data_IF_463605360768
#
_entry.id   IF_463605360768
#
_cell.length_a   1.000
_cell.length_b   1.000
_cell.length_c   1.000
_cell.angle_alpha   90.00
_cell.angle_beta   90.00
_cell.angle_gamma   90.00
#
_symmetry.space_group_name_H-M   'P 1'
#
loop_
_entity.id
_entity.type
_entity.pdbx_description
1 polymer ?
#
# COMPACT_ATOMS: atom_id res chain seq x y z
N UNK A 1 8.50 -23.52 -3.91
CA UNK A 1 8.05 -22.68 -5.43
C UNK A 1 8.17 -20.80 -4.70
N UNK A 2 9.42 -20.01 -4.64
CA UNK A 2 9.29 -19.33 -4.53
C UNK A 2 8.73 -17.94 -5.48
N UNK A 3 7.31 -17.51 -4.19
CA UNK A 3 5.87 -16.99 -5.19
C UNK A 3 6.64 -15.80 -5.88
N UNK A 4 6.46 -15.52 -7.11
CA UNK A 4 6.85 -14.09 -7.90
C UNK A 4 6.01 -13.18 -7.17
N UNK A 5 6.68 -12.12 -7.17
CA UNK A 5 5.88 -10.49 -6.28
C UNK A 5 4.67 -9.84 -7.54
N UNK A 6 3.66 -10.09 -6.82
CA UNK A 6 2.42 -9.53 -7.76
C UNK A 6 2.82 -7.99 -8.01
N UNK A 7 2.89 -7.94 -9.51
CA UNK A 7 3.11 -6.30 -9.96
C UNK A 7 1.98 -5.52 -10.57
N UNK A 8 2.13 -4.28 -10.35
CA UNK A 8 1.20 -3.49 -10.79
C UNK A 8 1.51 -2.42 -11.37
N UNK A 9 0.62 -1.65 -12.58
CA UNK A 9 1.35 -0.26 -13.07
C UNK A 9 0.74 0.84 -12.07
N UNK A 10 1.90 2.22 -11.84
CA UNK A 10 1.29 3.08 -11.10
C UNK A 10 0.33 4.10 -11.92
N UNK A 11 0.45 5.26 -11.81
CA UNK A 11 -0.34 6.24 -12.46
C UNK A 11 0.48 7.18 -12.20
N UNK A 12 0.30 8.44 -13.41
CA UNK A 12 0.70 9.70 -13.71
C UNK A 12 -0.45 10.96 -13.87
N UNK A 13 -0.96 10.85 -12.82
CA UNK A 13 -2.42 11.77 -12.56
C UNK A 13 -2.10 13.24 -11.92
N UNK A 14 -0.93 13.38 -11.24
CA UNK A 14 -0.36 13.98 -10.51
C UNK A 14 -1.62 14.83 -9.39
N UNK A 15 -1.72 15.69 -9.53
CA UNK A 15 -3.10 16.73 -9.16
C UNK A 15 -4.19 16.93 -9.67
N UNK A 16 -3.92 15.81 -10.89
CA UNK A 16 -5.87 15.90 -11.93
C UNK A 16 -6.90 15.79 -11.08
N UNK A 17 -7.69 16.69 -10.18
CA UNK A 17 -9.13 16.46 -9.83
C UNK A 17 -9.59 15.34 -11.02
N UNK A 18 -10.10 14.16 -10.62
CA UNK A 18 -10.79 13.36 -10.90
C UNK A 18 -12.13 14.27 -11.29
N UNK A 19 -13.27 13.81 -12.06
CA UNK A 19 -14.19 13.82 -12.25
C UNK A 19 -15.41 13.06 -11.33
N UNK A 20 -15.02 11.86 -11.01
CA UNK A 20 -15.78 11.47 -10.17
C UNK A 20 -15.09 11.00 -8.31
N UNK A 21 -14.41 11.63 -7.35
CA UNK A 21 -14.02 10.88 -6.34
C UNK A 21 -14.34 9.38 -5.95
N UNK A 22 -15.46 9.14 -6.33
CA UNK A 22 -16.40 7.37 -6.18
C UNK A 22 -15.44 6.66 -6.98
N UNK A 23 -15.37 6.87 -7.97
CA UNK A 23 -15.14 6.02 -9.68
C UNK A 23 -13.54 6.10 -9.36
N UNK A 24 -12.69 6.84 -8.89
CA UNK A 24 -11.13 7.27 -8.37
C UNK A 24 -11.10 5.95 -7.80
N UNK A 25 -11.64 6.16 -6.26
CA UNK A 25 -11.29 5.33 -5.50
C UNK A 25 -11.21 3.78 -5.73
N UNK A 26 -12.41 3.94 -6.37
CA UNK A 26 -12.46 1.74 -6.74
C UNK A 26 -11.44 2.18 -8.18
N UNK A 27 -11.23 2.47 -8.63
CA UNK A 27 -10.02 2.61 -9.18
C UNK A 27 -8.51 2.11 -9.04
N UNK A 28 -8.36 3.14 -7.91
CA UNK A 28 -7.16 2.86 -7.06
C UNK A 28 -7.60 1.65 -6.20
N UNK A 29 -8.69 0.99 -5.25
CA UNK A 29 -8.27 -0.18 -5.02
C UNK A 29 -7.81 -1.18 -6.20
N UNK A 30 -9.06 -0.94 -7.25
CA UNK A 30 -8.83 -2.00 -8.18
C UNK A 30 -7.68 -2.41 -8.48
N UNK A 31 -6.99 -1.55 -8.95
CA UNK A 31 -5.04 -1.39 -9.15
C UNK A 31 -4.23 -1.67 -7.99
N UNK A 32 -4.80 -1.38 -7.54
CA UNK A 32 -3.53 -1.96 -5.96
C UNK A 32 -4.20 -2.90 -4.72
N UNK A 33 -4.63 -3.58 -4.99
CA UNK A 33 -5.40 -4.67 -4.53
C UNK A 33 -4.67 -5.43 -4.74
N UNK A 34 -3.83 -6.43 -3.36
CA UNK A 34 -3.20 -7.79 -3.34
C UNK A 34 -1.65 -7.30 -4.15
N UNK A 35 -1.45 -5.91 -4.41
CA UNK A 35 -0.06 -5.55 -5.08
C UNK A 35 1.03 -5.69 -4.17
N UNK A 36 2.06 -6.20 -4.85
CA UNK A 36 2.86 -5.87 -4.27
C UNK A 36 4.87 -5.06 -4.90
N UNK A 37 4.32 -4.60 -5.87
CA UNK A 37 5.40 -4.27 -6.74
C UNK A 37 4.84 -3.15 -7.67
N UNK A 38 5.07 -1.25 -7.63
CA UNK A 38 4.43 -1.02 -7.89
C UNK A 38 5.48 -0.37 -9.42
N UNK A 39 5.39 -0.91 -10.71
CA UNK A 39 6.00 -0.62 -11.94
C UNK A 39 5.16 1.32 -12.15
N UNK A 40 6.00 2.41 -11.41
CA UNK A 40 5.72 3.71 -11.89
C UNK A 40 5.17 4.76 -10.23
N UNK A 41 4.08 5.22 -10.77
CA UNK A 41 4.14 6.38 -9.06
C UNK A 41 2.79 5.80 -8.53
N UNK A 42 2.61 5.83 -7.16
CA UNK A 42 1.69 5.70 -6.17
C UNK A 42 0.92 6.90 -6.23
N UNK A 43 0.21 6.71 -6.79
CA UNK A 43 -0.74 8.88 -6.68
C UNK A 43 -2.06 8.54 -5.92
N UNK A 44 -1.90 8.55 -4.51
CA UNK A 44 -3.07 8.30 -3.59
C UNK A 44 -3.71 9.91 -3.22
N UNK A 45 -4.60 10.22 -4.26
CA UNK A 45 -4.97 12.07 -4.36
C UNK A 45 -6.38 12.04 -4.64
N UNK A 46 -6.77 13.21 -3.84
CA UNK A 46 -8.64 13.25 -3.66
C UNK A 46 -9.42 12.28 -3.34
N UNK A 47 -8.81 11.19 -2.36
CA UNK A 47 -9.76 10.06 -1.95
C UNK A 47 -10.67 10.92 -0.76
N UNK A 48 -11.99 10.55 -0.87
CA UNK A 48 -12.95 10.72 0.18
C UNK A 48 -12.77 10.01 1.80
N UNK A 49 -13.33 10.83 2.40
CA UNK A 49 -13.02 10.11 4.32
C UNK A 49 -13.70 8.72 4.43
N UNK A 50 -14.35 8.53 3.93
CA UNK A 50 -14.79 7.34 3.95
C UNK A 50 -13.94 5.84 3.16
N UNK A 51 -13.07 6.66 1.86
CA UNK A 51 -12.54 5.46 1.30
C UNK A 51 -11.40 4.25 2.45
N UNK A 52 -11.67 3.33 2.30
CA UNK A 52 -10.79 2.30 2.83
C UNK A 52 -9.71 2.18 2.33
N UNK A 53 -8.76 2.46 2.58
CA UNK A 53 -7.12 2.16 2.28
C UNK A 53 -6.16 1.32 2.80
N UNK A 54 -6.76 0.17 3.82
CA UNK A 54 -6.55 -0.90 4.01
C UNK A 54 -5.53 -1.98 3.07
N UNK A 55 -5.92 -2.15 1.83
CA UNK A 55 -4.96 -2.16 0.69
C UNK A 55 -3.87 -1.55 0.14
N UNK A 56 -3.54 -0.54 1.08
CA UNK A 56 -2.39 0.34 0.49
C UNK A 56 -1.10 0.47 1.96
N UNK A 57 -1.60 -0.17 2.96
CA UNK A 57 -0.36 -0.06 3.88
C UNK A 57 0.70 -0.48 3.65
N UNK A 58 1.58 0.80 3.32
CA UNK A 58 2.85 0.44 3.24
C UNK A 58 3.28 0.12 4.77
N UNK A 59 4.37 -1.07 5.24
CA UNK A 59 4.85 -0.65 6.13
C UNK A 59 6.40 0.58 6.14
N UNK A 60 6.03 1.09 6.86
CA UNK A 60 6.89 1.92 7.19
C UNK A 60 7.94 1.59 8.35
N UNK A 61 9.28 1.44 7.95
CA UNK A 61 10.04 0.59 8.68
C UNK A 61 10.27 0.61 9.61
N UNK A 62 10.31 0.54 10.15
CA UNK A 62 10.64 0.80 12.08
C UNK A 62 10.86 -1.35 12.18
N UNK A 63 11.62 -1.91 11.83
CA UNK A 63 12.27 -3.16 12.57
C UNK A 63 12.26 -2.60 14.21
N UNK A 64 11.68 -3.51 14.97
CA UNK A 64 11.98 -3.54 16.21
C UNK A 64 13.00 -4.10 16.10
N UNK A 65 14.08 -2.80 17.11
CA UNK A 65 15.20 -3.00 17.64
C UNK A 65 15.36 -3.93 18.79
N UNK A 66 15.07 -4.79 19.17
CA UNK A 66 15.12 -5.80 20.44
C UNK A 66 15.57 -6.66 20.00
N UNK A 67 17.04 -7.09 20.37
CA UNK A 67 17.65 -8.43 20.11
C UNK A 67 16.77 -9.42 21.87
N UNK A 68 16.56 -10.46 21.70
CA UNK A 68 16.87 -11.52 22.70
C UNK A 68 17.02 -13.03 22.31
N UNK A 69 17.68 -13.39 23.22
CA UNK A 69 18.90 -14.71 23.31
C UNK A 69 18.07 -16.57 23.72
N UNK A 70 17.72 -17.12 22.52
CA UNK A 70 17.66 -18.25 22.94
C UNK A 70 16.38 -18.94 22.65
N UNK A 71 15.85 -19.93 22.52
CA UNK A 71 14.88 -20.38 22.55
C UNK A 71 14.25 -21.59 21.53
N UNK A 72 13.75 -22.52 21.31
CA UNK A 72 13.28 -23.77 20.52
C UNK A 72 11.65 -23.24 19.32
N UNK A 73 11.95 -24.06 18.70
CA UNK A 73 11.03 -23.70 17.29
C UNK A 73 9.67 -24.29 17.30
N UNK A 74 8.66 -23.26 18.12
CA UNK A 74 7.65 -23.45 18.59
C UNK A 74 7.10 -22.96 16.72
N UNK A 75 5.55 -23.09 16.70
CA UNK A 75 5.25 -22.94 15.16
C UNK A 75 4.64 -21.53 14.91
N UNK A 76 4.74 -21.37 13.89
CA UNK A 76 5.40 -20.01 13.20
C UNK A 76 3.84 -19.52 13.48
N UNK A 77 3.43 -17.91 13.51
CA UNK A 77 2.67 -17.11 13.75
C UNK A 77 1.94 -17.54 12.32
N UNK A 78 0.89 -17.68 12.09
CA UNK A 78 0.49 -17.10 10.65
C UNK A 78 0.02 -15.94 10.46
N UNK A 79 1.23 -14.82 9.81
CA UNK A 79 0.92 -13.79 9.66
C UNK A 79 0.11 -13.30 9.13
N UNK A 80 -0.88 -12.45 9.36
CA UNK A 80 -2.45 -12.10 8.95
C UNK A 80 -2.00 -11.49 7.41
N UNK A 81 -2.63 -11.57 6.63
CA UNK A 81 -2.51 -11.70 5.03
C UNK A 81 -2.68 -10.20 4.83
N UNK A 82 -1.81 -8.89 5.48
CA UNK A 82 -1.36 -8.07 5.07
C UNK A 82 0.01 -7.96 4.52
N UNK A 83 -0.20 -7.89 3.08
CA UNK A 83 0.24 -7.26 2.09
C UNK A 83 0.34 -6.18 1.92
N UNK A 84 0.77 -5.04 1.36
CA UNK A 84 0.43 -4.60 0.18
C UNK A 84 0.85 -3.51 -0.08
N UNK A 85 2.20 -3.41 -0.82
CA UNK A 85 3.18 -2.75 -1.92
C UNK A 85 4.10 -2.67 -0.73
N UNK A 86 5.13 -3.67 -1.57
CA UNK A 86 6.41 -3.46 -0.88
C UNK A 86 7.73 -2.33 -1.22
N UNK A 87 7.05 -2.26 -2.95
CA UNK A 87 8.41 -1.16 -3.60
C UNK A 87 7.75 -0.42 -4.33
N UNK A 88 7.90 0.19 -4.57
CA UNK A 88 7.07 1.76 -5.78
C UNK A 88 8.55 1.95 -6.43
N UNK A 89 9.07 1.86 -7.57
CA UNK A 89 9.38 2.50 -8.89
C UNK A 89 9.48 3.63 -9.31
N UNK A 90 9.01 4.03 -9.16
CA UNK A 90 8.48 5.77 -9.15
C UNK A 90 8.49 6.86 -7.77
N UNK A 91 7.67 7.45 -7.94
CA UNK A 91 7.35 8.66 -6.53
C UNK A 91 6.33 7.83 -5.76
N UNK A 92 6.21 8.28 -4.38
CA UNK A 92 5.07 8.48 -3.86
C UNK A 92 4.21 9.42 -3.94
N UNK A 93 2.81 9.80 -3.93
CA UNK A 93 2.81 10.99 -3.97
C UNK A 93 1.17 11.14 -3.22
N UNK A 94 1.10 11.66 -1.54
CA UNK A 94 -0.16 11.53 -1.00
C UNK A 94 -0.80 12.91 -1.04
N UNK A 95 -1.73 13.38 -1.18
CA UNK A 95 -1.92 14.85 -1.23
C UNK A 95 -3.41 15.12 -1.56
N UNK A 96 -3.95 16.41 -0.70
CA UNK A 96 -5.27 16.41 -1.26
C UNK A 96 -6.63 15.18 -0.78
N UNK A 97 -6.13 14.30 0.43
CA UNK A 97 -6.67 13.40 1.34
C UNK A 97 -8.05 13.47 2.03
N UNK A 98 -9.26 13.12 1.97
CA UNK A 98 -9.53 13.34 3.25
C UNK A 98 -9.90 12.38 4.44
N UNK A 99 -8.70 11.27 4.00
CA UNK A 99 -9.01 10.12 4.49
C UNK A 99 -7.67 10.31 5.99
N UNK A 100 -8.17 10.24 7.19
CA UNK A 100 -7.43 9.92 8.34
C UNK A 100 -6.08 9.42 8.38
N UNK A 101 -4.80 9.28 8.83
CA UNK A 101 -3.77 8.82 9.09
C UNK A 101 -3.34 7.93 7.98
N UNK A 102 -3.32 8.55 6.32
CA UNK A 102 -2.99 8.16 5.65
C UNK A 102 -1.26 8.45 5.47
N UNK A 103 -0.61 10.13 6.09
CA UNK A 103 0.25 10.68 6.12
C UNK A 103 1.31 9.87 6.57
#
# INVERSE_FOLDING_TARGET
PLSLPTVCTGTDMKLLRPSSPESHYETLRHMYQGCQVVQGNLELTYLPAEADTSFLKVRSGKTPRGGERGGSPHPSPVSPPWQDIKEVQGYVLIAENRVSGLE
#
